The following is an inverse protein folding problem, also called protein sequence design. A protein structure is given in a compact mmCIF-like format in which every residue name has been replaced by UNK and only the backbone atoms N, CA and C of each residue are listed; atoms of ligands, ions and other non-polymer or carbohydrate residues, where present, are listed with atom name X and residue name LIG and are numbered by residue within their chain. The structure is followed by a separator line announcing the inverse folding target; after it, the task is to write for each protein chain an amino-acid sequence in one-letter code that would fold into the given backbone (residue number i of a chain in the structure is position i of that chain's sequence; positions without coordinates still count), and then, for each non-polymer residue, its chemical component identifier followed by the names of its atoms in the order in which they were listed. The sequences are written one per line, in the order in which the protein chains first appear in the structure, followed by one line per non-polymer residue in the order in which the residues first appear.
data_IF_914303648298
#
_entry.id   IF_914303648298
#
_cell.length_a   1.000
_cell.length_b   1.000
_cell.length_c   1.000
_cell.angle_alpha   90.00
_cell.angle_beta   90.00
_cell.angle_gamma   90.00
#
_symmetry.space_group_name_H-M   'P 1'
#
loop_
_entity.id
_entity.type
_entity.pdbx_description
1 polymer ?
#
# COMPACT_ATOMS: atom_id res chain seq x y z
N UNK A 1 -5.76 8.89 16.29
CA UNK A 1 -4.55 7.67 15.49
C UNK A 1 -3.90 8.75 14.76
N UNK A 2 -2.56 8.48 14.43
CA UNK A 2 -1.57 8.96 14.07
C UNK A 2 -1.67 8.71 12.67
N UNK A 3 -1.43 9.44 11.46
CA UNK A 3 -1.44 9.20 10.33
C UNK A 3 -0.70 7.82 9.52
N UNK A 4 0.76 7.78 10.12
CA UNK A 4 1.17 6.60 10.55
C UNK A 4 0.91 5.26 10.64
N UNK A 5 -0.20 5.63 11.86
CA UNK A 5 -1.09 4.35 12.27
C UNK A 5 -2.08 3.98 11.39
N UNK A 6 -2.83 4.94 11.02
CA UNK A 6 -3.69 4.78 9.52
C UNK A 6 -3.25 3.74 8.45
N UNK A 7 -1.93 4.38 8.11
CA UNK A 7 -1.17 3.52 6.62
C UNK A 7 -0.72 2.37 7.41
N UNK A 8 -0.41 2.28 8.10
CA UNK A 8 -0.05 0.78 8.83
C UNK A 8 -1.48 -0.15 8.86
N UNK A 9 -2.40 0.43 8.97
CA UNK A 9 -3.54 -0.43 9.39
C UNK A 9 -4.12 -0.96 8.03
N UNK A 10 -3.94 -0.13 7.15
CA UNK A 10 -4.00 -0.43 5.24
C UNK A 10 -3.03 -0.82 4.72
N UNK A 11 -1.71 -0.69 5.33
CA UNK A 11 -0.92 -1.76 4.82
C UNK A 11 -1.33 -3.10 5.31
N UNK A 12 -1.49 -3.84 6.99
CA UNK A 12 -2.09 -4.79 7.22
C UNK A 12 -3.31 -5.01 6.36
N UNK A 13 -4.05 -4.45 6.35
CA UNK A 13 -5.65 -5.14 5.49
C UNK A 13 -4.97 -5.59 3.88
N UNK A 14 -4.41 -4.73 3.12
CA UNK A 14 -3.86 -4.82 1.87
C UNK A 14 -3.08 -6.31 2.27
N UNK A 15 -2.34 -6.42 2.99
CA UNK A 15 -1.40 -8.02 3.32
C UNK A 15 -2.44 -8.86 3.92
N UNK A 16 -3.45 -8.88 4.16
CA UNK A 16 -4.51 -9.90 4.07
C UNK A 16 -5.63 -10.57 3.35
N UNK A 17 -4.89 -9.63 2.58
CA UNK A 17 -6.17 -9.75 0.24
C UNK A 17 -4.91 -10.46 -0.24
N UNK A 18 -3.71 -10.00 -0.01
CA UNK A 18 -2.23 -10.66 -0.56
C UNK A 18 -1.85 -12.23 -0.48
N UNK A 19 -2.26 -12.48 0.92
CA UNK A 19 -2.31 -13.26 1.65
C UNK A 19 -3.60 -14.56 0.94
N UNK A 20 -4.44 -14.24 0.59
CA UNK A 20 -5.51 -15.16 -0.18
C UNK A 20 -4.96 -14.76 -1.42
N UNK A 21 -4.22 -14.90 -2.31
CA UNK A 21 -3.89 -14.56 -3.18
C UNK A 21 -2.10 -15.04 -3.75
N UNK A 22 -1.67 -15.58 -5.00
CA UNK A 22 -0.55 -16.14 -5.14
C UNK A 22 0.76 -15.22 -5.22
N UNK A 23 0.31 -13.58 -4.73
CA UNK A 23 1.00 -12.57 -4.85
C UNK A 23 2.28 -12.35 -3.69
N UNK A 24 2.73 -13.50 -3.84
CA UNK A 24 3.68 -13.72 -2.34
C UNK A 24 5.25 -12.43 -2.42
N UNK A 25 5.40 -11.85 -3.55
CA UNK A 25 6.58 -11.08 -3.66
C UNK A 25 5.90 -9.64 -2.88
N UNK A 26 4.84 -9.61 -3.57
CA UNK A 26 3.94 -7.93 -2.90
C UNK A 26 3.28 -8.03 -1.41
N UNK A 27 3.00 -9.74 -0.73
CA UNK A 27 3.27 -9.67 0.57
C UNK A 27 4.34 -9.16 1.24
N UNK A 28 5.97 -9.48 0.91
CA UNK A 28 7.11 -9.31 1.48
C UNK A 28 7.04 -7.88 1.48
N UNK A 29 6.41 -7.28 0.48
CA UNK A 29 6.85 -5.93 0.19
C UNK A 29 6.24 -5.22 1.00
N UNK A 30 5.11 -4.78 1.03
CA UNK A 30 3.68 -4.62 2.49
C UNK A 30 4.06 -4.92 3.12
N UNK A 31 4.47 -5.85 3.88
CA UNK A 31 4.65 -6.52 5.30
C UNK A 31 5.91 -5.74 5.30
N UNK A 32 7.10 -5.24 4.79
CA UNK A 32 8.47 -4.76 5.26
C UNK A 32 7.81 -3.62 5.56
N UNK A 33 6.95 -2.55 4.46
CA UNK A 33 6.55 -1.36 4.76
C UNK A 33 5.34 -0.72 5.63
N UNK A 34 4.62 -1.91 6.00
CA UNK A 34 3.68 -1.74 7.46
C UNK A 34 4.32 -1.82 8.69
N UNK A 35 6.07 -2.12 8.62
CA UNK A 35 7.14 -2.39 10.25
C UNK A 35 7.94 -0.72 9.46
N UNK A 36 8.34 -0.32 8.59
CA UNK A 36 8.68 0.84 8.26
C UNK A 36 8.10 1.84 8.75
N UNK A 37 6.54 2.06 8.11
CA UNK A 37 5.83 3.47 8.02
C UNK A 37 6.46 3.69 9.97
N UNK A 38 6.45 3.28 10.64
CA UNK A 38 6.38 3.44 12.33
C UNK A 38 7.70 4.09 12.75
N UNK A 39 8.76 3.45 11.73
CA UNK A 39 10.10 4.05 12.35
C UNK A 39 10.57 5.07 11.86
N UNK A 40 10.24 5.16 9.96
CA UNK A 40 10.94 5.88 9.24
C UNK A 40 9.62 6.89 8.09
N UNK A 41 8.76 7.50 8.60
CA UNK A 41 7.34 7.55 7.92
C UNK A 41 7.65 8.23 6.80
N UNK A 42 8.31 9.34 6.49
CA UNK A 42 8.21 10.21 5.10
C UNK A 42 9.36 9.56 4.39
N UNK A 43 10.38 8.40 4.52
CA UNK A 43 10.93 7.78 3.63
C UNK A 43 10.19 6.15 3.36
N UNK A 44 9.28 5.71 3.86
CA UNK A 44 8.45 4.50 3.80
C UNK A 44 7.30 5.22 2.94
N UNK A 45 6.52 6.42 3.42
CA UNK A 45 5.46 7.04 2.30
C UNK A 45 5.85 7.47 1.07
N UNK A 46 7.21 7.72 0.74
CA UNK A 46 7.84 8.08 -0.53
C UNK A 46 8.38 6.70 -1.50
N UNK A 47 9.00 5.61 -0.86
CA UNK A 47 8.70 3.88 -1.03
C UNK A 47 7.21 3.76 -1.52
N UNK A 48 6.25 4.06 -0.86
CA UNK A 48 4.93 3.27 -1.20
C UNK A 48 4.33 4.19 -2.42
N UNK A 49 4.96 5.35 -2.20
CA UNK A 49 4.47 6.08 -3.57
C UNK A 49 5.26 5.81 -5.29
N UNK A 50 6.13 5.54 -4.68
CA UNK A 50 7.18 5.29 -5.72
C UNK A 50 6.51 3.84 -6.39
N UNK A 51 6.36 2.64 -5.88
CA UNK A 51 5.21 1.74 -6.32
C UNK A 51 4.24 1.71 -7.10
N UNK A 52 3.45 3.12 -7.29
CA UNK A 52 2.34 3.35 -7.89
C UNK A 52 2.82 3.68 -9.58
N UNK A 53 4.22 3.97 -10.01
CA UNK A 53 4.56 4.35 -11.17
C UNK A 53 5.35 2.88 -11.81
N UNK A 54 5.29 2.91 -12.99
CA UNK A 54 6.41 1.71 -13.52
C UNK A 54 5.04 1.09 -14.05
N UNK A 55 6.41 -0.01 -14.77
CA UNK A 55 5.71 -1.58 -15.57
C UNK A 55 6.01 -2.51 -14.40
N UNK A 56 5.09 -3.09 -13.58
CA UNK A 56 4.34 -4.07 -12.72
C UNK A 56 4.67 -3.07 -11.58
N UNK A 57 3.74 -1.93 -11.40
CA UNK A 57 3.56 -1.55 -10.68
C UNK A 57 2.60 -2.20 -9.55
N UNK A 58 2.24 -1.84 -8.35
CA UNK A 58 1.12 -1.69 -7.73
C UNK A 58 -0.03 -1.56 -7.98
N UNK A 59 -0.61 -0.67 -8.94
CA UNK A 59 -1.82 -0.60 -9.84
C UNK A 59 -2.11 -1.56 -11.00
N UNK A 60 -1.22 -2.10 -10.93
CA UNK A 60 -1.23 -2.64 -12.47
C UNK A 60 -1.59 -4.65 -11.53
N UNK A 61 -1.42 -4.65 -10.33
CA UNK A 61 -1.63 -5.43 -9.35
C UNK A 61 -3.08 -6.25 -9.50
N UNK A 62 -3.42 -7.47 -9.94
CA UNK A 62 -5.07 -7.90 -10.01
C UNK A 62 -4.58 -9.56 -9.33
N UNK A 63 -5.19 -9.64 -8.16
CA UNK A 63 -5.47 -10.73 -7.26
C UNK A 63 -5.99 -11.62 -7.44
N UNK A 64 -5.35 -12.96 -7.87
CA UNK A 64 -5.56 -14.04 -8.68
C UNK A 64 -5.24 -15.43 -7.75
N UNK A 65 -6.30 -16.25 -7.42
CA UNK A 65 -6.19 -17.63 -6.68
C UNK A 65 -6.73 -18.34 -8.01
N UNK A 66 -5.70 -20.24 -7.58
CA UNK A 66 -6.39 -21.00 -8.56
C UNK A 66 -6.32 -20.97 -10.11
N UNK A 67 -6.05 -19.36 -10.39
CA UNK A 67 -5.67 -19.04 -12.45
C UNK A 67 -7.17 -18.40 -12.62
N UNK A 68 -7.98 -18.19 -10.54
CA UNK A 68 -9.03 -17.27 -11.32
C UNK A 68 -8.79 -15.73 -10.08
N UNK A 69 -9.70 -14.56 -11.16
CA UNK A 69 -9.52 -13.46 -10.22
C UNK A 69 -10.75 -13.29 -9.01
N UNK A 70 -9.79 -12.95 -8.09
CA UNK A 70 -10.62 -12.46 -6.93
C UNK A 70 -11.53 -11.56 -7.07
N UNK A 71 -12.73 -11.40 -7.77
CA UNK A 71 -12.99 -10.18 -7.85
C UNK A 71 -13.65 -9.02 -6.70
N UNK A 72 -14.35 -9.67 -5.69
CA UNK A 72 -14.20 -8.74 -4.28
C UNK A 72 -13.38 -8.59 -3.60
N UNK A 73 -12.35 -9.28 -3.46
CA UNK A 73 -10.78 -9.08 -3.23
C UNK A 73 -10.18 -7.99 -3.85
N UNK A 74 -10.35 -7.89 -5.06
CA UNK A 74 -9.93 -6.89 -5.95
C UNK A 74 -9.96 -5.41 -5.97
N UNK A 75 -11.80 -5.46 -5.52
CA UNK A 75 -12.57 -4.17 -5.03
C UNK A 75 -11.84 -3.70 -4.10
N UNK A 76 -12.12 -4.78 -2.85
CA UNK A 76 -11.78 -3.98 -2.07
C UNK A 76 -9.98 -3.24 -1.93
N UNK A 77 -9.05 -4.40 -2.68
CA UNK A 77 -7.80 -4.07 -2.71
C UNK A 77 -7.87 -2.78 -3.27
N UNK A 78 -8.72 -2.32 -4.53
CA UNK A 78 -8.62 -1.20 -5.37
C UNK A 78 -8.66 0.21 -4.55
N UNK A 79 -9.53 -0.22 -3.32
CA UNK A 79 -9.99 0.85 -2.40
C UNK A 79 -9.10 1.39 -1.69
N UNK A 80 -8.30 -0.11 -1.13
CA UNK A 80 -7.19 0.64 -0.36
C UNK A 80 -5.97 1.10 -0.78
N UNK A 81 -5.89 0.51 -2.12
CA UNK A 81 -4.48 1.45 -3.07
C UNK A 81 -5.12 2.59 -3.06
N UNK A 82 -6.13 3.24 -3.19
CA UNK A 82 -6.67 4.46 -3.51
C UNK A 82 -6.54 5.27 -1.83
N UNK A 83 -7.02 4.54 -1.54
CA UNK A 83 -6.68 5.27 -0.24
C UNK A 83 -5.21 5.32 0.89
N UNK A 84 -4.66 4.08 0.52
CA UNK A 84 -2.68 4.36 0.85
C UNK A 84 -2.46 5.47 -0.17
N UNK A 85 -2.17 5.70 -1.30
CA UNK A 85 -2.31 6.93 -1.96
C UNK A 85 -2.19 8.20 -1.56
N UNK A 86 -3.76 8.60 -1.27
CA UNK A 86 -3.79 9.55 -0.86
C UNK A 86 -3.54 10.10 0.49
N UNK A 87 -2.95 9.25 1.55
CA UNK A 87 -2.67 9.82 2.65
C UNK A 87 -1.03 9.62 3.03
N UNK A 88 -0.67 8.84 1.60
CA UNK A 88 0.81 8.74 1.63
C UNK A 88 1.43 10.02 0.89
N UNK A 89 0.90 10.91 -0.08
CA UNK A 89 0.19 12.20 -0.73
C UNK A 89 -0.15 13.90 0.23
N UNK A 90 -0.66 13.09 0.97
CA UNK A 90 -1.22 14.04 1.76
C UNK A 90 0.00 15.08 2.47
N UNK A 91 0.63 13.56 3.57
CA UNK A 91 1.63 14.50 4.44
C UNK A 91 2.82 15.33 3.69
N UNK A 92 2.72 14.93 2.37
CA UNK A 92 4.39 14.85 1.82
C UNK A 92 4.09 16.52 1.08
N UNK A 93 3.07 17.00 0.75
CA UNK A 93 1.66 18.52 0.66
C UNK A 93 1.91 19.12 1.72
N UNK A 94 2.15 19.29 3.19
CA UNK A 94 2.14 20.04 4.73
C UNK A 94 3.47 20.24 4.76
N UNK A 95 4.49 18.78 4.29
CA UNK A 95 5.77 19.34 4.80
C UNK A 95 6.65 20.05 3.92
N UNK A 96 6.04 21.29 2.74
CA UNK A 96 6.78 22.20 1.95
C UNK A 96 6.36 23.16 2.42
N UNK A 97 5.99 23.72 3.49
CA UNK A 97 5.41 24.65 3.96
C UNK A 97 5.55 26.05 5.07
N UNK A 98 7.11 25.02 5.62
CA UNK A 98 7.89 25.76 6.59
C UNK A 98 9.03 26.09 6.21
N UNK A 99 9.41 27.19 5.53
CA UNK A 99 10.49 27.73 5.24
C UNK A 99 10.94 29.19 5.91
#
# INVERSE_FOLDING_TARGET
MTQAEDIKLILIEMLALLKLSNAKEWEKTIQKLSYEILDIPNETKREILSLYGGMGSLNDLILHKDGYPLKKENDEFDSLKTQLYDLCREDLIVGKGKE
#
